data_IF_164746741817
#
_entry.id   IF_164746741817
#
_cell.length_a   1.000
_cell.length_b   1.000
_cell.length_c   1.000
_cell.angle_alpha   90.00
_cell.angle_beta   90.00
_cell.angle_gamma   90.00
#
_symmetry.space_group_name_H-M   'P 1'
#
loop_
_entity.id
_entity.type
_entity.pdbx_description
1 polymer ?
#
# COMPACT_ATOMS: atom_id res chain seq x y z
N UNK A 1 -3.19 11.79 -11.78
CA UNK A 1 -2.40 12.74 -11.14
C UNK A 1 -1.14 11.89 -11.08
N UNK A 2 0.19 11.95 -11.68
CA UNK A 2 1.23 11.29 -11.35
C UNK A 2 1.97 11.60 -10.13
N UNK A 3 1.61 11.00 -8.77
CA UNK A 3 2.62 11.01 -7.92
C UNK A 3 3.78 10.70 -8.15
N UNK A 4 4.75 11.86 -8.07
CA UNK A 4 6.38 11.12 -8.73
C UNK A 4 6.56 10.11 -7.70
N UNK A 5 7.00 9.06 -8.10
CA UNK A 5 7.29 7.83 -7.16
C UNK A 5 8.60 8.07 -6.32
N UNK A 6 8.31 8.44 -5.04
CA UNK A 6 8.74 8.53 -3.81
C UNK A 6 9.47 7.90 -3.60
N UNK A 7 11.09 8.02 -3.71
CA UNK A 7 12.28 7.18 -3.51
C UNK A 7 12.70 7.32 -2.15
N UNK A 8 12.70 6.11 -1.57
CA UNK A 8 13.15 5.89 0.10
C UNK A 8 14.27 6.87 0.79
N UNK A 9 15.46 7.02 -0.62
CA UNK A 9 16.33 8.56 -0.15
C UNK A 9 15.69 9.56 0.01
N UNK A 10 14.75 10.13 -1.05
CA UNK A 10 14.37 10.97 -0.71
C UNK A 10 13.77 11.53 0.67
N UNK A 11 12.82 10.38 0.53
CA UNK A 11 11.63 10.17 1.95
C UNK A 11 13.28 10.58 2.90
N UNK A 12 13.90 9.67 3.27
CA UNK A 12 14.89 9.45 4.51
C UNK A 12 14.98 10.95 4.65
N UNK A 13 15.64 11.66 3.76
CA UNK A 13 16.26 12.96 3.48
C UNK A 13 15.42 14.02 3.65
N UNK A 14 13.96 14.13 3.58
CA UNK A 14 13.18 14.96 4.16
C UNK A 14 12.48 14.32 5.70
N UNK A 15 12.45 13.13 5.79
CA UNK A 15 12.15 13.36 7.60
C UNK A 15 13.55 13.68 8.23
N UNK A 16 14.68 12.97 8.11
CA UNK A 16 15.78 12.65 8.99
C UNK A 16 16.84 14.49 8.57
N UNK A 17 16.44 14.87 7.70
CA UNK A 17 17.52 16.01 6.78
C UNK A 17 18.93 15.47 6.63
N UNK A 18 19.33 15.83 5.69
CA UNK A 18 20.66 15.90 4.81
C UNK A 18 21.92 15.34 6.07
N UNK A 19 22.00 16.00 6.52
CA UNK A 19 23.09 15.29 7.50
C UNK A 19 23.40 14.36 8.35
N UNK A 20 21.55 14.15 9.27
CA UNK A 20 21.38 12.64 9.57
C UNK A 20 20.85 11.75 8.61
N UNK A 21 20.84 11.78 7.37
CA UNK A 21 20.43 10.91 6.22
C UNK A 21 21.64 10.23 6.07
N UNK A 22 22.98 10.94 5.78
CA UNK A 22 23.96 10.54 5.70
C UNK A 22 24.73 9.22 6.84
N UNK A 23 23.93 9.43 8.23
CA UNK A 23 24.39 8.70 9.19
C UNK A 23 23.65 7.31 9.11
N UNK A 24 22.02 7.38 8.20
CA UNK A 24 21.14 6.59 8.38
C UNK A 24 21.89 5.45 7.92
N UNK A 25 21.09 4.33 8.60
CA UNK A 25 21.14 2.70 8.54
C UNK A 25 19.93 2.02 8.44
N UNK A 26 19.13 1.06 8.30
CA UNK A 26 18.55 0.16 7.95
C UNK A 26 18.48 -0.75 8.51
N UNK A 27 17.90 -0.86 10.12
CA UNK A 27 17.65 -1.30 10.95
C UNK A 27 17.07 -2.57 11.15
N UNK A 28 15.54 -2.51 10.45
CA UNK A 28 14.63 -3.85 10.01
C UNK A 28 14.27 -3.79 8.62
N UNK A 29 13.74 -5.11 8.22
CA UNK A 29 13.33 -4.55 6.96
C UNK A 29 12.21 -5.95 6.94
N UNK A 30 11.40 -6.11 5.90
CA UNK A 30 10.25 -7.00 5.86
C UNK A 30 10.04 -6.96 4.15
N UNK A 31 10.55 -7.93 3.88
CA UNK A 31 10.17 -8.02 2.34
C UNK A 31 9.05 -9.19 1.64
N UNK A 32 8.66 -9.82 3.11
CA UNK A 32 7.96 -11.25 2.42
C UNK A 32 6.79 -10.67 1.71
N UNK A 33 6.36 -11.26 0.16
CA UNK A 33 5.10 -11.50 -0.40
C UNK A 33 4.24 -11.80 0.62
N UNK A 34 4.45 -12.69 1.64
CA UNK A 34 2.73 -13.19 2.29
C UNK A 34 2.63 -12.12 3.61
N UNK A 35 3.82 -11.26 3.91
CA UNK A 35 3.52 -9.99 4.97
C UNK A 35 2.22 -9.46 3.75
N UNK A 36 1.49 -8.78 4.23
CA UNK A 36 0.89 -7.54 4.22
C UNK A 36 1.58 -6.68 4.04
N UNK A 37 2.44 -6.21 4.38
CA UNK A 37 3.22 -5.03 4.36
C UNK A 37 5.26 -5.62 4.11
N UNK A 38 4.94 -4.46 2.75
CA UNK A 38 6.64 -4.32 3.08
C UNK A 38 7.08 -2.97 3.06
N UNK A 39 8.30 -3.08 4.23
CA UNK A 39 8.50 -1.77 5.12
C UNK A 39 9.97 -1.91 5.55
N UNK A 40 10.40 -0.90 5.63
CA UNK A 40 12.14 -0.43 6.03
C UNK A 40 11.99 0.17 7.49
N UNK A 41 13.25 0.11 8.56
CA UNK A 41 12.89 0.79 9.40
C UNK A 41 14.16 1.12 9.47
N UNK A 42 14.49 2.49 9.57
CA UNK A 42 15.61 3.41 8.85
C UNK A 42 16.08 4.18 10.73
N UNK A 43 17.31 3.93 11.22
CA UNK A 43 17.95 4.78 11.84
C UNK A 43 18.99 5.44 11.91
N UNK A 44 19.04 6.80 12.46
CA UNK A 44 20.50 7.67 12.80
C UNK A 44 20.07 7.90 13.81
N UNK A 45 21.59 8.72 13.83
CA UNK A 45 22.38 8.77 15.13
C UNK A 45 22.52 10.46 14.93
N UNK A 46 21.79 11.10 15.80
CA UNK A 46 21.31 12.97 16.56
C UNK A 46 22.21 13.40 17.11
N UNK A 47 22.78 14.56 17.53
CA UNK A 47 22.87 14.98 18.62
C UNK A 47 22.07 15.09 19.90
N UNK A 48 21.03 14.83 19.52
CA UNK A 48 19.86 14.66 20.46
C UNK A 48 19.65 13.16 21.07
N UNK A 49 20.37 12.49 20.15
CA UNK A 49 19.86 10.59 20.91
C UNK A 49 19.51 9.92 18.71
N UNK A 50 18.91 8.86 18.79
CA UNK A 50 19.01 7.98 17.83
C UNK A 50 17.70 8.07 17.49
N UNK A 51 16.91 8.38 16.36
CA UNK A 51 16.12 8.66 15.66
C UNK A 51 15.76 7.33 14.56
N UNK A 52 14.17 6.73 14.53
CA UNK A 52 14.32 5.67 14.24
C UNK A 52 12.67 5.53 13.37
N UNK A 53 12.55 5.76 12.01
CA UNK A 53 11.42 5.88 10.93
C UNK A 53 11.20 4.50 10.67
N UNK A 54 9.46 3.98 10.65
CA UNK A 54 9.59 2.72 9.58
C UNK A 54 9.08 3.84 8.27
N UNK A 55 9.23 3.48 6.98
CA UNK A 55 8.99 3.29 5.75
C UNK A 55 7.98 2.50 4.84
N UNK A 56 7.28 2.69 4.58
CA UNK A 56 6.32 1.47 3.76
C UNK A 56 6.15 1.34 2.51
N UNK A 57 6.47 0.69 1.81
CA UNK A 57 6.46 0.46 0.48
C UNK A 57 4.64 0.06 -0.22
N UNK A 58 4.93 0.75 -0.91
CA UNK A 58 3.10 0.87 -1.19
C UNK A 58 3.37 -0.23 -2.59
N UNK A 59 2.00 -0.84 -3.34
CA UNK A 59 2.10 -1.58 -4.23
C UNK A 59 1.98 -0.39 -5.47
N UNK A 60 2.18 0.53 -5.47
CA UNK A 60 2.63 1.45 -6.74
C UNK A 60 3.89 1.92 -6.81
N UNK A 61 4.50 0.71 -6.05
CA UNK A 61 5.74 1.24 -5.88
C UNK A 61 6.91 2.16 -5.04
N UNK A 62 5.18 3.24 -4.80
CA UNK A 62 6.05 4.21 -4.25
C UNK A 62 6.65 3.95 -2.16
N UNK A 63 7.44 4.77 -1.72
CA UNK A 63 7.47 4.76 -0.53
C UNK A 63 6.26 5.65 0.38
N UNK A 64 6.23 5.38 1.74
CA UNK A 64 5.18 6.48 2.41
C UNK A 64 5.68 6.33 4.02
N UNK A 65 5.49 7.19 5.12
CA UNK A 65 5.31 6.86 6.20
C UNK A 65 4.47 6.10 7.03
N UNK A 66 2.98 5.88 6.24
CA UNK A 66 2.15 5.68 6.22
C UNK A 66 1.88 4.66 5.98
N UNK A 67 1.61 3.21 6.16
CA UNK A 67 1.27 1.65 6.16
C UNK A 67 0.27 1.72 5.21
N UNK A 68 0.08 0.96 3.82
CA UNK A 68 -0.66 0.72 2.70
C UNK A 68 -2.22 0.64 3.33
N UNK A 69 -3.22 1.05 3.07
CA UNK A 69 -4.61 0.85 3.15
C UNK A 69 -5.12 -0.43 3.21
N UNK A 70 -4.55 -0.90 4.29
CA UNK A 70 -5.67 -2.69 4.19
C UNK A 70 -6.68 -2.71 3.38
N UNK A 71 -7.07 -3.17 2.28
CA UNK A 71 -8.39 -3.43 1.57
C UNK A 71 -9.25 -4.01 2.86
N UNK A 72 -10.18 -2.68 3.07
CA UNK A 72 -11.28 -2.84 3.37
C UNK A 72 -12.54 -4.09 2.71
N UNK A 73 -12.71 -5.09 3.66
CA UNK A 73 -13.70 -5.70 3.60
C UNK A 73 -15.13 -4.36 2.61
N UNK A 74 -15.18 -4.59 1.44
CA UNK A 74 -16.61 -3.56 1.06
C UNK A 74 -17.49 -4.53 0.82
N UNK A 75 -18.69 -3.80 0.99
CA UNK A 75 -20.30 -4.50 0.45
C UNK A 75 -20.05 -4.75 -0.84
N UNK A 76 -20.15 -5.92 -1.38
CA UNK A 76 -20.24 -5.52 -2.81
C UNK A 76 -22.04 -5.62 -2.97
N UNK A 77 -22.32 -5.05 -4.13
CA UNK A 77 -23.91 -4.50 -4.33
C UNK A 77 -24.22 -6.27 -5.22
N UNK A 78 -24.52 -7.08 -4.65
CA UNK A 78 -25.16 -8.50 -5.29
C UNK A 78 -26.13 -7.89 -6.30
N UNK A 79 -25.14 -7.92 -7.37
CA UNK A 79 -26.11 -8.13 -8.85
C UNK A 79 -27.21 -9.39 -9.18
N UNK A 80 -28.28 -8.50 -8.56
CA UNK A 80 -29.32 -9.37 -8.53
C UNK A 80 -29.61 -10.20 -9.76
N UNK A 81 -29.36 -11.66 -9.82
CA UNK A 81 -29.87 -12.00 -11.27
C UNK A 81 -31.02 -11.42 -12.08
N UNK A 82 -31.05 -11.11 -13.05
CA UNK A 82 -32.26 -10.36 -14.45
C UNK A 82 -32.52 -11.72 -14.31
N UNK A 83 -33.48 -11.91 -13.95
CA UNK A 83 -34.99 -12.90 -14.56
C UNK A 83 -35.29 -12.75 -15.52
N UNK A 84 -34.94 -13.54 -16.81
CA UNK A 84 -35.39 -12.95 -18.12
C UNK A 84 -36.37 -14.45 -18.42
N UNK A 85 -37.91 -13.75 -17.47
CA UNK A 85 -39.09 -14.70 -17.97
C UNK A 85 -38.98 -14.65 -19.09
N UNK A 86 -38.34 -15.53 -20.03
CA UNK A 86 -39.20 -15.79 -21.78
C UNK A 86 -40.17 -16.94 -21.52
N UNK A 87 -41.24 -16.58 -21.40
CA UNK A 87 -43.13 -17.65 -21.23
C UNK A 87 -42.56 -17.62 -22.76
N UNK A 88 -42.05 -19.09 -23.22
CA UNK A 88 -42.52 -19.59 -24.81
C UNK A 88 -43.73 -19.62 -24.87
N UNK A 89 -44.79 -19.27 -25.92
CA UNK A 89 -46.02 -19.93 -25.77
C UNK A 89 -45.96 -21.49 -26.44
N UNK A 90 -46.39 -22.32 -25.84
CA UNK A 90 -46.46 -23.68 -26.14
C UNK A 90 -47.37 -23.43 -27.83
N UNK A 91 -46.79 -24.33 -28.53
CA UNK A 91 -47.67 -24.88 -29.67
C UNK A 91 -48.51 -25.20 -29.32
N UNK A 92 -50.14 -24.79 -29.97
CA UNK A 92 -51.39 -25.69 -30.10
C UNK A 92 -51.53 -26.81 -31.32
N UNK A 93 -51.35 -28.32 -31.14
CA UNK A 93 -51.92 -28.90 -31.94
C UNK A 93 -53.54 -28.47 -31.85
N UNK A 94 -53.80 -29.00 -33.24
CA UNK A 94 -55.10 -29.14 -34.49
C UNK A 94 -55.62 -28.23 -34.63
#
# INVERSE_FOLDING_TARGET
MNTPETSLRRLVEKWLGPASAMRARVTLFSHSRASRWRYVCVASKRATGELSIFFFRHDDGSWSIFPPQTKRPSMNVARMPVVNGAAKPAASPG
#
